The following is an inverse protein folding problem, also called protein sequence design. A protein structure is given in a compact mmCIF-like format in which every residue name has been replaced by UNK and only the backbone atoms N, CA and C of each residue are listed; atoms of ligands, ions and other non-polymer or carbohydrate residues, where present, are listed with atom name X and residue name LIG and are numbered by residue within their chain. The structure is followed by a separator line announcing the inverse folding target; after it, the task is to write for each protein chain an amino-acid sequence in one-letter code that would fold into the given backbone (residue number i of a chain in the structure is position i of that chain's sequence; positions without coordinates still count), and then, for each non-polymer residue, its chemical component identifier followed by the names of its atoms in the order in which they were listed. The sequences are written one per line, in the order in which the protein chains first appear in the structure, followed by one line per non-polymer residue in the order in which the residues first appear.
data_IF_065152471160
#
_entry.id   IF_065152471160
#
_cell.length_a   1.000
_cell.length_b   1.000
_cell.length_c   1.000
_cell.angle_alpha   90.00
_cell.angle_beta   90.00
_cell.angle_gamma   90.00
#
_symmetry.space_group_name_H-M   'P 1'
#
loop_
_entity.id
_entity.type
_entity.pdbx_description
1 polymer ?
#
# COMPACT_ATOMS: atom_id res chain seq x y z
N UNK A 1 -6.01 8.74 9.47
CA UNK A 1 -5.97 7.82 8.77
C UNK A 1 -7.38 7.41 9.56
N UNK A 2 -8.09 6.85 8.44
CA UNK A 2 -9.46 6.13 8.75
C UNK A 2 -10.19 5.38 7.68
N UNK A 3 -10.79 4.17 8.59
CA UNK A 3 -11.75 3.35 7.89
C UNK A 3 -12.33 3.32 7.43
N UNK A 4 -13.27 3.77 5.49
CA UNK A 4 -14.68 4.35 5.77
C UNK A 4 -15.56 3.54 4.61
N UNK A 5 -15.34 2.02 4.89
CA UNK A 5 -15.93 0.80 4.06
C UNK A 5 -16.63 0.14 5.43
N UNK A 6 -17.09 -0.38 5.25
CA UNK A 6 -17.69 -1.21 6.50
C UNK A 6 -18.09 -3.05 5.92
N UNK A 7 -18.13 -2.46 4.13
CA UNK A 7 -17.73 -3.78 3.87
C UNK A 7 -17.59 -4.76 4.17
N UNK A 8 -17.55 -6.34 4.19
CA UNK A 8 -16.86 -7.50 4.80
C UNK A 8 -15.89 -7.81 3.14
N UNK A 9 -16.13 -7.67 2.00
CA UNK A 9 -15.59 -7.81 0.81
C UNK A 9 -14.62 -7.56 0.93
N UNK A 10 -14.26 -6.03 1.06
CA UNK A 10 -13.05 -4.55 0.59
C UNK A 10 -12.50 -4.13 2.30
N UNK A 11 -11.72 -3.62 1.67
CA UNK A 11 -10.65 -2.36 3.28
C UNK A 11 -11.32 -1.32 1.93
N UNK A 12 -11.59 -0.01 2.78
CA UNK A 12 -11.23 0.89 2.15
C UNK A 12 -10.78 2.16 3.16
N UNK A 13 -9.62 3.08 3.11
CA UNK A 13 -9.14 3.58 3.98
C UNK A 13 -8.32 4.65 3.32
N UNK A 14 -8.66 6.23 3.76
CA UNK A 14 -8.73 7.27 3.72
C UNK A 14 -7.45 8.33 4.55
N UNK A 15 -6.08 8.62 3.89
CA UNK A 15 -4.92 8.91 5.13
C UNK A 15 -4.90 10.31 4.13
N UNK A 16 -4.39 11.49 4.79
CA UNK A 16 -4.05 12.29 4.79
C UNK A 16 -2.17 12.28 4.93
N UNK A 17 -1.50 13.18 4.07
CA UNK A 17 -0.47 13.40 4.04
C UNK A 17 0.01 14.91 3.86
N UNK A 18 -0.27 15.36 4.37
CA UNK A 18 -0.27 17.01 4.27
C UNK A 18 1.35 17.70 4.43
N UNK A 19 2.14 16.51 4.60
CA UNK A 19 4.01 17.06 4.18
C UNK A 19 4.62 16.13 2.65
N UNK A 20 3.52 15.72 2.05
CA UNK A 20 3.58 15.32 0.37
C UNK A 20 2.94 15.30 -0.55
N UNK A 21 3.62 15.97 -1.53
CA UNK A 21 2.89 16.20 -2.40
C UNK A 21 2.11 14.93 -3.48
N UNK A 22 1.50 14.77 -4.26
CA UNK A 22 1.27 13.73 -4.99
C UNK A 22 2.44 12.69 -5.49
N UNK A 23 3.32 13.30 -6.25
CA UNK A 23 4.34 12.87 -6.90
C UNK A 23 5.46 12.17 -6.27
N UNK A 24 5.66 12.99 -4.68
CA UNK A 24 6.51 12.66 -3.58
C UNK A 24 5.92 11.00 -3.00
N UNK A 25 4.85 11.34 -2.65
CA UNK A 25 4.20 10.01 -1.88
C UNK A 25 3.89 8.99 -2.46
N UNK A 26 3.37 9.18 -4.15
CA UNK A 26 3.86 7.88 -5.10
C UNK A 26 5.26 7.53 -5.15
N UNK A 27 6.10 8.52 -4.82
CA UNK A 27 7.59 7.73 -5.12
C UNK A 27 8.01 6.68 -3.59
N UNK A 28 7.19 6.85 -2.89
CA UNK A 28 7.04 5.99 -1.39
C UNK A 28 6.75 4.52 -1.80
N UNK A 29 5.52 4.81 -2.78
CA UNK A 29 5.33 3.66 -2.45
C UNK A 29 6.00 2.80 -3.75
N UNK A 30 6.69 3.35 -4.34
CA UNK A 30 7.44 2.93 -5.81
C UNK A 30 8.83 2.47 -6.12
N UNK A 31 9.85 3.54 -5.19
CA UNK A 31 11.23 3.73 -5.10
C UNK A 31 11.37 2.88 -3.92
N UNK A 32 12.60 1.58 -4.13
CA UNK A 32 12.81 0.90 -3.11
C UNK A 32 13.58 1.29 -1.77
N UNK A 33 14.24 2.67 -2.30
CA UNK A 33 14.94 3.26 -1.23
C UNK A 33 14.06 4.09 0.20
N UNK A 34 12.94 4.15 -0.76
CA UNK A 34 11.93 5.09 -0.03
C UNK A 34 10.84 4.08 0.49
N UNK A 35 10.74 3.15 -0.27
CA UNK A 35 9.89 1.85 0.63
C UNK A 35 10.53 1.46 1.52
N UNK A 36 11.55 1.38 1.58
CA UNK A 36 12.11 0.83 3.04
C UNK A 36 12.32 1.64 4.39
N UNK A 37 11.94 2.99 4.07
CA UNK A 37 11.95 3.91 4.86
C UNK A 37 10.91 3.92 6.06
N UNK A 38 9.81 2.87 5.10
CA UNK A 38 8.23 2.76 6.35
C UNK A 38 7.60 1.59 6.09
N UNK A 39 7.91 0.13 5.33
CA UNK A 39 7.60 -0.83 4.82
C UNK A 39 8.10 -2.03 4.86
N UNK A 40 8.51 -2.45 3.61
CA UNK A 40 9.39 -3.68 3.85
C UNK A 40 11.13 -3.49 4.11
N UNK A 41 11.78 -3.92 4.86
CA UNK A 41 12.87 -4.15 5.03
C UNK A 41 13.94 -4.06 3.61
N UNK A 42 13.48 -5.01 3.03
CA UNK A 42 13.94 -5.19 1.29
C UNK A 42 13.10 -4.80 0.47
N UNK A 43 12.84 -4.03 -0.91
CA UNK A 43 12.26 -4.22 -1.96
C UNK A 43 12.88 -3.90 -3.33
N UNK A 44 12.40 -4.78 -4.23
CA UNK A 44 12.55 -4.50 -5.86
C UNK A 44 11.23 -4.18 -6.82
N UNK A 45 11.73 -3.40 -7.45
CA UNK A 45 10.46 -2.77 -8.55
C UNK A 45 10.95 -2.36 -9.64
N UNK A 46 9.65 -3.00 -10.47
CA UNK A 46 9.82 -2.72 -12.00
C UNK A 46 8.70 -1.57 -11.78
N UNK A 47 9.02 -0.32 -12.14
CA UNK A 47 8.32 0.75 -11.84
C UNK A 47 7.09 1.32 -13.79
N UNK A 48 6.80 0.15 -13.84
CA UNK A 48 5.94 0.52 -14.84
C UNK A 48 4.52 -0.36 -15.10
N UNK A 49 3.35 -0.11 -15.67
CA UNK A 49 2.29 -0.78 -15.90
C UNK A 49 2.54 -2.62 -16.60
N UNK A 50 2.42 -3.35 -15.73
CA UNK A 50 2.63 -4.29 -15.80
C UNK A 50 3.95 -5.50 -15.47
N UNK A 51 4.60 -4.27 -14.77
CA UNK A 51 6.13 -4.69 -14.17
C UNK A 51 5.73 -5.38 -12.99
N UNK A 52 6.82 -5.96 -12.33
CA UNK A 52 6.76 -6.74 -11.21
C UNK A 52 7.57 -6.23 -9.79
N UNK A 53 6.82 -6.60 -8.45
CA UNK A 53 7.46 -5.99 -7.62
C UNK A 53 7.66 -7.41 -6.27
N UNK A 54 8.67 -7.12 -5.78
CA UNK A 54 8.73 -7.77 -4.41
C UNK A 54 9.50 -7.45 -3.48
N UNK A 55 8.82 -7.82 -2.22
CA UNK A 55 8.98 -7.04 -0.82
C UNK A 55 9.39 -8.23 -0.46
N UNK A 56 10.75 -7.88 0.69
CA UNK A 56 10.72 -9.40 1.52
C UNK A 56 10.89 -8.62 2.59
N UNK A 57 10.85 -9.99 4.19
CA UNK A 57 11.66 -9.57 5.36
C UNK A 57 12.11 -10.84 5.86
N UNK A 58 13.34 -10.75 5.26
CA UNK A 58 14.68 -11.88 5.39
C UNK A 58 14.27 -13.16 6.67
N UNK A 59 14.39 -11.96 8.08
CA UNK A 59 14.39 -12.03 9.39
C UNK A 59 13.35 -13.17 9.56
N UNK A 60 11.93 -13.53 8.92
CA UNK A 60 10.87 -14.40 9.08
C UNK A 60 10.46 -14.95 7.38
N UNK A 61 11.40 -14.67 6.67
CA UNK A 61 11.39 -15.16 5.77
C UNK A 61 10.02 -14.89 4.46
N UNK A 62 9.54 -14.08 4.87
CA UNK A 62 8.09 -13.67 4.03
C UNK A 62 8.48 -13.09 2.60
N UNK A 63 7.49 -12.97 1.88
CA UNK A 63 7.95 -12.39 0.59
C UNK A 63 6.31 -11.94 -0.02
N UNK A 64 6.35 -11.12 -0.75
CA UNK A 64 5.02 -10.14 -1.03
C UNK A 64 5.29 -9.82 -2.48
N UNK A 65 4.49 -10.54 -3.22
CA UNK A 65 5.41 -10.70 -4.85
C UNK A 65 3.47 -10.08 -5.04
N UNK A 66 4.08 -9.23 -6.85
CA UNK A 66 2.63 -8.99 -7.46
C UNK A 66 3.00 -8.20 -9.05
N UNK A 67 1.99 -8.09 -9.56
CA UNK A 67 2.54 -7.15 -10.68
C UNK A 67 1.77 -6.15 -11.03
N UNK A 68 2.02 -5.10 -11.38
CA UNK A 68 1.28 -3.76 -11.51
C UNK A 68 0.22 -3.53 -12.61
N UNK A 69 -1.30 -3.56 -11.85
CA UNK A 69 -2.25 -3.04 -12.74
C UNK A 69 -2.45 -1.91 -13.16
N UNK A 70 -2.04 -0.93 -12.56
CA UNK A 70 -1.96 0.43 -13.32
C UNK A 70 -0.81 1.26 -12.75
N UNK A 71 0.26 1.97 -13.22
CA UNK A 71 1.33 2.76 -12.74
C UNK A 71 0.70 4.33 -13.62
N UNK A 72 0.25 4.91 -12.95
CA UNK A 72 0.00 6.35 -13.02
C UNK A 72 0.53 7.11 -11.96
N UNK A 73 1.74 7.82 -12.14
CA UNK A 73 2.85 8.59 -11.27
C UNK A 73 1.75 9.92 -10.78
N UNK A 74 1.84 9.98 -9.22
CA UNK A 74 0.68 11.14 -8.70
C UNK A 74 -0.47 10.49 -8.81
N UNK A 75 -1.54 9.93 -9.67
CA UNK A 75 -2.56 9.55 -9.49
C UNK A 75 -3.19 8.63 -8.76
N UNK A 76 -2.23 7.12 -9.30
CA UNK A 76 -2.79 5.85 -9.28
C UNK A 76 -1.92 4.72 -8.97
N UNK A 77 -1.87 3.68 -8.26
CA UNK A 77 -0.96 2.82 -8.70
C UNK A 77 -2.33 1.57 -8.19
N UNK A 78 -2.29 0.38 -8.62
CA UNK A 78 -2.77 -1.15 -8.28
C UNK A 78 -1.65 -2.16 -8.70
N UNK A 79 -1.95 -2.76 -8.10
CA UNK A 79 -0.99 -4.05 -7.70
C UNK A 79 -1.17 -5.14 -7.39
N UNK A 80 -1.20 -6.51 -7.64
CA UNK A 80 -1.82 -7.98 -7.31
C UNK A 80 -0.92 -7.71 -5.31
N UNK A 81 -1.90 -8.54 -5.13
CA UNK A 81 -0.85 -8.92 -3.69
C UNK A 81 -0.88 -10.36 -3.25
N UNK A 82 0.11 -10.83 -3.21
CA UNK A 82 0.00 -12.68 -3.00
C UNK A 82 1.23 -13.05 -2.19
N UNK A 83 0.91 -13.29 -1.47
CA UNK A 83 1.66 -13.76 0.04
C UNK A 83 2.47 -15.01 -0.39
N UNK A 84 4.05 -15.54 -0.74
CA UNK A 84 4.48 -16.38 -0.83
C UNK A 84 4.34 -18.00 0.32
N UNK A 85 3.51 -17.37 1.56
CA UNK A 85 3.35 -18.73 2.26
C UNK A 85 1.82 -18.43 2.36
N UNK A 86 0.97 -17.99 2.26
CA UNK A 86 -0.08 -18.29 2.05
C UNK A 86 -1.32 -18.48 0.82
N UNK A 87 -2.10 -20.01 0.92
CA UNK A 87 -2.71 -20.19 -0.27
C UNK A 87 -3.80 -19.63 -0.53
N UNK A 88 -4.22 -18.21 -0.17
CA UNK A 88 -5.38 -17.22 -0.35
C UNK A 88 -5.41 -17.31 -1.84
N UNK A 89 -6.57 -17.10 -1.82
CA UNK A 89 -6.56 -15.74 -3.73
C UNK A 89 -5.50 -14.78 -4.08
N UNK A 90 -5.48 -14.44 -4.57
CA UNK A 90 -4.66 -12.78 -4.82
C UNK A 90 -5.33 -11.72 -4.83
N UNK A 91 -4.89 -10.93 -3.77
CA UNK A 91 -6.20 -9.91 -3.34
C UNK A 91 -5.58 -8.97 -4.65
N UNK A 92 -6.00 -7.39 -4.36
CA UNK A 92 -5.70 -5.96 -5.10
C UNK A 92 -5.72 -5.08 -4.32
N UNK A 93 -5.05 -4.12 -4.19
CA UNK A 93 -4.07 -3.08 -4.07
C UNK A 93 -4.65 -1.93 -5.06
N UNK A 94 -5.54 -1.04 -4.73
CA UNK A 94 -6.36 0.15 -5.57
C UNK A 94 -5.61 1.21 -4.43
N UNK A 95 -4.67 2.63 -5.16
CA UNK A 95 -4.27 3.82 -4.52
C UNK A 95 -4.68 5.03 -5.75
N UNK A 96 -5.25 5.36 -5.14
CA UNK A 96 -5.84 6.68 -5.18
C UNK A 96 -5.00 7.63 -4.65
N UNK A 97 -4.36 9.00 -5.80
CA UNK A 97 -3.47 9.94 -5.32
C UNK A 97 -3.98 11.34 -5.57
N UNK A 98 -4.82 12.12 -4.49
CA UNK A 98 -4.85 13.53 -4.85
C UNK A 98 -4.78 14.43 -4.27
N UNK A 99 -4.62 15.54 -4.87
CA UNK A 99 -4.22 17.13 -3.80
C UNK A 99 -5.53 17.03 -2.90
N UNK A 100 -4.68 17.25 -1.54
CA UNK A 100 -5.88 17.94 -0.46
C UNK A 100 -6.35 18.72 -0.27
N UNK A 101 -7.38 19.13 -0.08
CA UNK A 101 -7.91 20.67 0.23
C UNK A 101 -7.53 21.02 1.83
N UNK A 102 -6.45 20.35 2.37
CA UNK A 102 -5.74 20.32 3.82
C UNK A 102 -4.59 20.70 3.40
N UNK A 103 -3.97 20.22 2.11
CA UNK A 103 -2.45 20.48 1.52
C UNK A 103 -1.34 19.21 1.45
N UNK A 104 -1.05 19.06 0.86
CA UNK A 104 -0.32 17.64 0.62
C UNK A 104 -1.35 16.67 -0.55
N UNK A 105 -1.07 15.50 0.10
CA UNK A 105 -2.33 14.47 -0.65
C UNK A 105 -3.05 13.77 0.52
N UNK A 106 -4.39 13.47 -0.32
CA UNK A 106 -5.54 12.47 0.28
C UNK A 106 -5.36 11.20 -0.30
N UNK A 107 -4.60 10.41 0.52
CA UNK A 107 -4.56 9.04 -0.07
C UNK A 107 -5.95 7.74 -0.12
N UNK A 108 -6.48 7.38 -0.87
CA UNK A 108 -7.48 6.21 -1.01
C UNK A 108 -6.78 5.28 -1.06
N UNK A 109 -7.05 4.28 -0.21
CA UNK A 109 -6.21 2.96 -0.41
C UNK A 109 -7.57 1.91 -0.23
N UNK A 110 -7.86 0.93 -1.33
CA UNK A 110 -9.02 0.03 -1.27
C UNK A 110 -7.85 -1.12 -1.30
N UNK A 111 -8.42 -2.33 -0.76
CA UNK A 111 -8.16 -3.79 -0.64
C UNK A 111 -8.85 -4.54 -0.59
N UNK A 112 -9.05 -5.82 -1.44
CA UNK A 112 -9.88 -6.67 -1.85
C UNK A 112 -9.53 -7.74 -2.93
N UNK A 113 -10.67 -8.44 -3.59
CA UNK A 113 -11.67 -8.84 -3.01
C UNK A 113 -11.60 -10.30 -1.71
N UNK A 114 -12.52 -9.84 -0.65
CA UNK A 114 -12.43 -11.26 0.17
C UNK A 114 -13.56 -11.61 0.32
N UNK A 115 -13.57 -13.30 0.56
CA UNK A 115 -15.37 -13.82 0.83
C UNK A 115 -15.18 -14.04 2.15
N UNK A 116 -16.29 -14.52 2.58
CA UNK A 116 -16.83 -14.63 3.84
C UNK A 116 -16.61 -15.85 4.29
N UNK A 117 -15.94 -16.29 4.38
CA UNK A 117 -15.67 -17.56 4.96
C UNK A 117 -14.79 -17.08 6.41
N UNK A 118 -14.76 -17.65 7.26
CA UNK A 118 -13.99 -17.56 8.55
C UNK A 118 -12.18 -16.89 8.41
N UNK A 119 -11.50 -17.32 7.30
CA UNK A 119 -10.26 -17.43 7.02
C UNK A 119 -9.77 -16.34 6.12
N UNK A 120 -10.88 -16.08 5.13
CA UNK A 120 -11.13 -15.06 4.39
C UNK A 120 -10.93 -13.80 5.20
N UNK A 121 -11.83 -13.82 6.07
CA UNK A 121 -12.24 -12.31 7.48
C UNK A 121 -11.09 -12.43 8.07
N UNK A 122 -10.58 -13.18 8.71
CA UNK A 122 -9.34 -13.07 9.93
C UNK A 122 -8.15 -12.77 8.42
N UNK A 123 -8.25 -12.96 7.39
CA UNK A 123 -7.31 -12.32 6.08
C UNK A 123 -6.98 -10.74 6.44
N UNK A 124 -9.06 -10.28 6.05
CA UNK A 124 -9.07 -9.06 6.05
C UNK A 124 -8.87 -8.61 7.14
N UNK A 125 -9.35 -8.74 8.70
CA UNK A 125 -8.93 -8.07 9.69
C UNK A 125 -7.16 -7.96 10.11
N UNK A 126 -6.88 -9.06 9.63
CA UNK A 126 -5.14 -9.05 9.40
C UNK A 126 -4.89 -7.91 8.70
N UNK A 127 -5.16 -7.54 7.37
CA UNK A 127 -4.78 -6.44 6.64
C UNK A 127 -5.34 -4.77 6.73
N UNK A 128 -6.33 -5.14 7.80
CA UNK A 128 -6.75 -4.06 8.33
C UNK A 128 -5.97 -3.66 9.40
N UNK A 129 -5.15 -4.08 10.35
CA UNK A 129 -4.46 -3.94 11.18
C UNK A 129 -2.96 -4.04 10.57
N UNK A 130 -2.81 -4.73 9.66
CA UNK A 130 -1.49 -4.12 9.03
C UNK A 130 -1.29 -2.45 8.28
N UNK A 131 -2.16 -2.09 7.71
CA UNK A 131 -2.84 -0.84 7.18
C UNK A 131 -2.80 0.04 8.40
N UNK A 132 -3.15 -0.29 9.36
CA UNK A 132 -3.46 0.34 10.46
C UNK A 132 -2.15 0.97 11.18
N UNK A 133 -1.39 -0.33 10.61
CA UNK A 133 0.07 0.02 11.86
C UNK A 133 1.13 1.05 10.52
N UNK A 134 0.89 0.43 9.35
CA UNK A 134 1.90 0.77 8.37
C UNK A 134 1.73 2.56 7.79
N UNK A 135 0.36 2.91 7.71
CA UNK A 135 0.10 4.01 7.28
C UNK A 135 0.67 5.38 7.98
N UNK A 136 0.07 5.20 9.28
CA UNK A 136 0.98 6.10 10.21
C UNK A 136 2.81 6.15 9.91
N UNK A 137 3.09 5.07 10.11
CA UNK A 137 4.33 4.98 9.20
C UNK A 137 4.97 5.83 7.91
N UNK A 138 4.13 5.61 7.23
CA UNK A 138 4.46 6.67 6.00
C UNK A 138 4.10 8.05 6.23
N UNK A 139 3.28 8.34 6.73
CA UNK A 139 2.77 9.90 7.45
C UNK A 139 4.19 10.82 7.95
N UNK A 140 4.88 9.16 9.14
CA UNK A 140 6.29 10.11 9.70
C UNK A 140 7.34 9.90 8.91
N UNK A 141 7.23 8.71 7.83
CA UNK A 141 8.69 9.33 6.55
C UNK A 141 8.36 10.11 5.79
N UNK A 142 7.21 10.34 5.73
CA UNK A 142 7.06 12.17 4.44
C UNK A 142 7.15 13.30 5.33
N UNK A 143 6.73 12.91 7.00
CA UNK A 143 6.94 14.12 7.41
C UNK A 143 8.54 14.88 7.66
N UNK A 144 9.52 13.66 7.43
CA UNK A 144 10.60 13.36 7.57
C UNK A 144 11.04 13.69 6.33
N UNK A 145 11.04 13.84 5.38
CA UNK A 145 11.15 13.97 3.53
C UNK A 145 12.35 14.96 3.65
N UNK A 146 13.98 14.79 3.40
CA UNK A 146 14.57 15.67 3.39
C UNK A 146 14.54 15.97 1.24
N UNK A 147 14.11 16.83 0.75
CA UNK A 147 14.09 17.41 -0.37
C UNK A 147 15.66 18.13 -0.45
N UNK A 148 15.58 18.01 -1.28
CA UNK A 148 16.90 18.22 -1.66
C UNK A 148 16.96 19.67 -2.49
#
# INVERSE_FOLDING_TARGET
MEQTSTKRDTIVMVAEFPAAPPGTLFAYWTEPDLLRRWWPPEAEVDQMVGGQYHFSWPKIDWHLRGTYAAFEPAHRLAFDWNWDHDDLPPRQVDLLFEPSPLGGTRLTLTHGAYGDSASEQEDRQGHIDGWTTFLPQLQTATAQHDDP
#
